data_IF_103081859217
#
_entry.id   IF_103081859217
#
_cell.length_a   1.000
_cell.length_b   1.000
_cell.length_c   1.000
_cell.angle_alpha   90.00
_cell.angle_beta   90.00
_cell.angle_gamma   90.00
#
_symmetry.space_group_name_H-M   'P 1'
#
loop_
_entity.id
_entity.type
_entity.pdbx_description
1 polymer ?
#
# COMPACT_ATOMS: atom_id res chain seq x y z
N UNK A 1 19.78 32.80 5.19
CA UNK A 1 18.95 31.22 5.64
C UNK A 1 17.88 31.35 4.57
N UNK A 2 18.36 30.94 3.54
CA UNK A 2 16.67 30.16 2.84
C UNK A 2 17.09 28.52 2.41
N UNK A 3 15.79 27.82 3.39
CA UNK A 3 15.77 26.38 3.39
C UNK A 3 16.43 25.49 1.61
N UNK A 4 16.93 24.69 1.56
CA UNK A 4 17.21 23.78 0.85
C UNK A 4 16.20 22.67 0.58
N UNK A 5 15.45 23.14 0.26
CA UNK A 5 14.07 22.17 -0.44
C UNK A 5 14.44 20.55 -0.06
N UNK A 6 13.93 19.88 0.48
CA UNK A 6 14.12 18.49 1.08
C UNK A 6 13.97 17.27 -0.90
N UNK A 7 15.12 16.88 -0.63
CA UNK A 7 15.62 16.45 -1.99
C UNK A 7 14.85 15.09 -2.39
N UNK A 8 13.57 14.83 -1.43
CA UNK A 8 12.72 13.60 -1.22
C UNK A 8 10.99 14.15 -1.41
N UNK A 9 11.29 15.41 -1.44
CA UNK A 9 9.29 16.03 -1.94
C UNK A 9 9.47 16.20 -3.14
N UNK A 10 8.42 14.62 -3.34
CA UNK A 10 7.86 14.63 -4.57
C UNK A 10 6.28 14.74 -4.64
N UNK A 11 6.24 16.56 -4.43
CA UNK A 11 5.40 17.16 -5.18
C UNK A 11 4.54 16.79 -6.25
N UNK A 12 3.89 15.42 -6.41
CA UNK A 12 3.00 15.51 -8.35
C UNK A 12 1.68 16.04 -7.71
N UNK A 13 1.46 17.36 -8.80
CA UNK A 13 0.35 18.17 -8.77
C UNK A 13 -0.38 17.32 -10.41
N UNK A 14 -1.37 16.75 -10.12
CA UNK A 14 -1.82 16.14 -11.49
C UNK A 14 -3.72 16.28 -10.97
N UNK A 15 -4.21 17.19 -12.10
CA UNK A 15 -5.78 17.32 -12.26
C UNK A 15 -6.17 16.48 -11.63
N UNK A 16 -7.80 16.19 -10.97
CA UNK A 16 -8.27 15.99 -9.74
C UNK A 16 -9.07 14.49 -10.59
N UNK A 17 -8.43 13.98 -11.31
CA UNK A 17 -8.84 12.44 -11.33
C UNK A 17 -8.08 11.49 -11.50
N UNK A 18 -6.94 11.83 -11.14
CA UNK A 18 -5.57 10.80 -11.10
C UNK A 18 -5.47 10.67 -9.72
N UNK A 19 -6.30 10.56 -8.84
CA UNK A 19 -6.46 10.08 -7.42
C UNK A 19 -6.73 8.68 -6.95
N UNK A 20 -6.75 7.64 -7.44
CA UNK A 20 -7.10 6.55 -7.34
C UNK A 20 -5.94 5.65 -7.71
N UNK A 21 -5.30 5.72 -8.35
CA UNK A 21 -4.49 5.19 -9.34
C UNK A 21 -2.96 4.24 -8.28
N UNK A 22 -2.60 4.87 -7.25
CA UNK A 22 -1.43 5.03 -6.30
C UNK A 22 -2.00 3.74 -5.51
N UNK A 23 -1.81 2.70 -5.30
CA UNK A 23 -1.85 1.54 -4.27
C UNK A 23 -0.67 2.07 -2.85
N UNK A 24 -1.31 1.58 -2.17
CA UNK A 24 -0.56 1.73 -0.62
C UNK A 24 0.34 0.83 -1.00
N UNK A 25 1.95 1.78 -0.27
CA UNK A 25 3.62 0.45 -0.06
C UNK A 25 2.86 -0.55 -0.06
N UNK A 26 1.94 -0.90 1.04
CA UNK A 26 1.51 -2.38 1.34
C UNK A 26 1.29 -3.67 0.14
N UNK A 27 0.06 -3.19 -0.69
CA UNK A 27 0.21 -3.05 -2.00
C UNK A 27 1.45 -3.55 -2.68
N UNK A 28 1.79 -2.32 -2.60
CA UNK A 28 2.45 -2.39 -3.79
C UNK A 28 3.84 -2.93 -3.86
N UNK A 29 4.35 -3.76 -2.41
CA UNK A 29 5.19 -3.92 -2.35
C UNK A 29 4.86 -5.73 -1.77
N UNK A 30 3.66 -6.19 -2.03
CA UNK A 30 3.00 -7.65 -1.75
C UNK A 30 3.27 -8.71 -2.86
N UNK A 31 3.65 -9.40 -2.73
CA UNK A 31 3.67 -10.82 -3.83
C UNK A 31 2.20 -10.95 -4.76
N UNK A 32 1.15 -10.54 -3.63
CA UNK A 32 0.05 -11.25 -4.13
C UNK A 32 -0.72 -9.99 -4.81
N UNK A 33 -0.23 -8.87 -5.05
CA UNK A 33 -1.06 -8.22 -5.46
C UNK A 33 -0.67 -8.23 -7.31
N UNK A 34 -1.59 -8.00 -7.89
CA UNK A 34 -1.68 -7.94 -9.53
C UNK A 34 -1.95 -6.37 -10.19
N UNK A 35 -0.61 -6.13 -10.44
CA UNK A 35 -0.90 -4.53 -11.22
C UNK A 35 -1.69 -4.52 -12.33
N UNK A 36 -2.73 -3.75 -12.33
CA UNK A 36 -3.61 -3.37 -13.45
C UNK A 36 -4.36 -2.13 -13.44
N UNK A 37 -5.64 -2.38 -14.33
CA UNK A 37 -6.38 -1.21 -13.90
C UNK A 37 -7.73 -1.39 -12.66
N UNK A 38 -7.54 -2.88 -12.04
CA UNK A 38 -7.88 -3.65 -11.33
C UNK A 38 -7.69 -3.29 -9.80
N UNK A 39 -8.55 -2.98 -8.83
CA UNK A 39 -7.51 -3.06 -7.02
C UNK A 39 -7.82 -4.32 -6.83
N UNK A 40 -7.16 -5.66 -7.66
CA UNK A 40 -7.34 -6.63 -7.24
C UNK A 40 -5.88 -7.79 -6.92
N UNK A 41 -6.06 -8.45 -5.78
CA UNK A 41 -5.31 -9.27 -5.32
C UNK A 41 -5.75 -10.69 -5.38
N UNK A 42 -4.51 -11.61 -4.75
CA UNK A 42 -5.48 -13.01 -4.52
C UNK A 42 -6.30 -13.19 -3.13
N UNK A 43 -5.91 -12.17 -2.01
CA UNK A 43 -6.24 -11.91 -0.95
C UNK A 43 -7.49 -11.15 -1.64
N UNK A 44 -7.91 -10.42 -2.09
CA UNK A 44 -9.09 -10.12 -2.87
C UNK A 44 -9.74 -10.00 -4.42
N UNK A 45 -10.10 -10.87 -4.74
CA UNK A 45 -10.10 -11.00 -6.32
C UNK A 45 -11.20 -10.01 -6.70
N UNK A 46 -11.33 -10.03 -8.08
CA UNK A 46 -12.13 -8.89 -9.01
C UNK A 46 -13.28 -8.82 -8.37
N UNK A 47 -14.06 -9.63 -7.85
CA UNK A 47 -15.64 -9.38 -7.78
C UNK A 47 -15.58 -8.80 -6.22
N UNK A 48 -14.78 -8.61 -5.20
CA UNK A 48 -14.66 -8.01 -3.78
C UNK A 48 -13.45 -6.89 -3.99
N UNK A 49 -12.67 -6.67 -4.82
CA UNK A 49 -11.80 -5.72 -4.81
C UNK A 49 -10.76 -5.47 -3.77
N UNK A 50 -9.87 -4.90 -3.58
CA UNK A 50 -9.28 -4.67 -2.33
C UNK A 50 -9.91 -3.19 -1.91
N UNK A 51 -9.93 -3.48 -0.50
CA UNK A 51 -10.48 -2.85 0.21
C UNK A 51 -10.19 -0.84 0.20
N UNK A 52 -10.72 -0.01 0.43
CA UNK A 52 -9.96 1.30 0.18
C UNK A 52 -9.04 1.44 1.46
N UNK A 53 -9.63 0.93 2.40
CA UNK A 53 -9.03 1.16 3.71
C UNK A 53 -7.70 0.45 3.38
N UNK A 54 -7.39 -0.75 2.72
CA UNK A 54 -5.98 -1.58 2.83
C UNK A 54 -4.91 -0.54 1.71
N UNK A 55 -6.26 -0.16 0.40
CA UNK A 55 -5.80 0.35 -0.90
C UNK A 55 -5.15 1.61 -0.30
N UNK A 56 -5.47 2.66 0.54
CA UNK A 56 -4.91 3.80 0.52
C UNK A 56 -4.24 3.69 1.71
N UNK A 57 -4.01 3.01 2.83
CA UNK A 57 -2.89 2.02 3.73
C UNK A 57 -3.74 3.14 4.98
N UNK A 58 -4.52 3.12 4.83
CA UNK A 58 -5.62 3.31 6.31
C UNK A 58 -5.39 1.66 6.83
N UNK A 59 -5.19 0.67 6.60
CA UNK A 59 -5.23 -0.09 6.93
C UNK A 59 -3.75 -1.22 6.93
N UNK A 60 -3.10 -1.66 8.01
CA UNK A 60 -2.01 -2.66 8.05
C UNK A 60 -2.71 -4.13 7.88
N UNK A 61 -2.64 -4.29 6.45
CA UNK A 61 -3.03 -5.75 5.89
C UNK A 61 -1.78 -6.73 6.16
N UNK A 62 -0.66 -6.32 7.46
CA UNK A 62 -0.16 -7.33 8.05
C UNK A 62 -0.87 -8.06 8.91
N UNK A 63 -2.35 -7.61 9.30
CA UNK A 63 -3.05 -7.79 10.20
C UNK A 63 -4.61 -8.31 9.11
N UNK A 64 -4.81 -9.25 9.82
CA UNK A 64 -6.09 -10.25 9.37
C UNK A 64 -7.37 -9.09 8.75
N UNK A 65 -7.91 -9.25 7.39
CA UNK A 65 -8.82 -8.36 7.67
C UNK A 65 -10.48 -9.42 6.89
N UNK A 66 -11.50 -8.83 6.97
CA UNK A 66 -12.48 -8.98 6.72
C UNK A 66 -13.00 -9.72 5.31
N UNK A 67 -12.71 -10.75 4.50
CA UNK A 67 -12.73 -11.07 3.39
C UNK A 67 -11.22 -11.08 2.38
N UNK A 68 -10.29 -11.32 3.40
CA UNK A 68 -9.01 -11.36 3.04
C UNK A 68 -8.77 -12.74 2.42
N UNK A 69 -9.59 -13.71 2.74
CA UNK A 69 -9.66 -15.16 2.43
C UNK A 69 -8.29 -15.70 3.30
N UNK A 70 -7.87 -14.94 4.75
CA UNK A 70 -6.72 -15.77 5.06
C UNK A 70 -4.95 -15.41 4.82
N UNK A 71 -5.12 -14.99 3.52
CA UNK A 71 -3.92 -14.19 2.84
C UNK A 71 -3.73 -12.81 3.55
N UNK A 72 -2.28 -12.38 3.82
CA UNK A 72 -1.70 -11.49 4.65
C UNK A 72 -1.24 -10.80 3.60
N UNK A 73 -0.19 -9.65 3.99
CA UNK A 73 0.81 -9.37 3.22
C UNK A 73 1.94 -10.17 3.29
N UNK A 74 2.33 -10.93 2.49
CA UNK A 74 3.47 -11.44 1.88
C UNK A 74 4.69 -10.55 1.07
N UNK A 75 6.09 -10.37 1.46
CA UNK A 75 7.06 -9.02 0.67
C UNK A 75 7.23 -10.32 -0.21
N UNK A 76 7.70 -9.43 -1.46
CA UNK A 76 8.42 -10.04 -2.46
C UNK A 76 10.01 -10.64 -2.21
N UNK A 77 10.61 -9.77 -1.61
CA UNK A 77 12.30 -9.98 -0.82
C UNK A 77 12.35 -9.06 0.26
N UNK A 78 13.25 -8.98 0.76
CA UNK A 78 13.67 -7.88 2.15
C UNK A 78 13.15 -6.35 1.78
N UNK A 79 13.41 -6.28 0.55
CA UNK A 79 13.58 -5.09 0.44
C UNK A 79 12.28 -4.00 0.74
N UNK A 80 11.47 -5.16 0.46
CA UNK A 80 10.07 -4.84 -0.27
C UNK A 80 9.28 -4.89 1.38
N UNK A 81 9.96 -5.50 2.32
CA UNK A 81 9.61 -6.08 3.82
C UNK A 81 10.05 -5.02 4.44
N UNK A 82 11.40 -4.36 4.20
CA UNK A 82 11.74 -3.23 5.18
C UNK A 82 11.30 -2.00 4.90
N UNK A 83 10.95 -1.37 3.18
CA UNK A 83 10.07 -0.20 2.89
C UNK A 83 8.79 -0.72 3.35
N UNK A 84 7.47 -1.36 3.76
CA UNK A 84 6.25 -1.46 4.42
C UNK A 84 6.63 -0.94 6.25
N UNK A 85 7.90 -1.80 6.28
CA UNK A 85 7.94 -1.73 8.09
C UNK A 85 7.73 -0.11 8.26
N UNK A 86 8.86 0.42 7.45
CA UNK A 86 9.31 1.93 7.81
C UNK A 86 8.07 2.59 7.88
N UNK A 87 7.11 2.43 6.87
CA UNK A 87 5.72 3.02 6.25
C UNK A 87 4.68 3.08 7.74
N UNK A 88 4.93 1.68 7.54
CA UNK A 88 3.71 1.06 8.89
C UNK A 88 4.55 1.21 10.31
N UNK A 89 5.50 1.47 10.62
CA UNK A 89 6.07 1.53 11.56
C UNK A 89 5.31 2.34 12.95
N UNK A 90 4.07 2.82 12.68
CA UNK A 90 3.27 3.70 13.64
C UNK A 90 2.82 2.79 14.98
N UNK A 91 2.89 1.32 14.15
CA UNK A 91 1.93 0.52 14.99
C UNK A 91 2.14 -0.79 15.73
N UNK A 92 3.75 -0.62 16.03
CA UNK A 92 4.54 -1.40 16.78
C UNK A 92 5.20 -0.63 18.16
N UNK A 93 3.93 -0.53 18.24
CA UNK A 93 4.26 0.05 20.29
C UNK A 93 3.42 -0.91 21.34
N UNK A 94 4.70 -1.29 22.17
CA UNK A 94 3.80 -2.42 23.22
C UNK A 94 3.18 -3.54 22.56
#
# INVERSE_FOLDING_TARGET
MKDKGDPNEIVIVLDAEFAVLRSSPICTYCRHYRPGDERTCVAFPDEDSIPLAIWQGEYDHRQSYPGDNGIQFEPENVHCAAEVATHFAAHVSA
#
